data_IF_534319655015
#
_entry.id   IF_534319655015
#
_cell.length_a   1.000
_cell.length_b   1.000
_cell.length_c   1.000
_cell.angle_alpha   90.00
_cell.angle_beta   90.00
_cell.angle_gamma   90.00
#
_symmetry.space_group_name_H-M   'P 1'
#
loop_
_entity.id
_entity.type
_entity.pdbx_description
1 polymer ?
#
# COMPACT_ATOMS: atom_id res chain seq x y z
N UNK A 1 -73.79 1.56 6.31
CA UNK A 1 -72.74 1.30 7.02
C UNK A 1 -71.17 0.71 5.97
N UNK A 2 -71.80 0.81 5.09
CA UNK A 2 -70.74 -0.13 4.06
C UNK A 2 -70.11 1.17 3.00
N UNK A 3 -70.55 2.84 2.98
CA UNK A 3 -70.40 3.90 2.26
C UNK A 3 -68.96 4.46 2.80
N UNK A 4 -68.50 4.23 4.27
CA UNK A 4 -67.80 5.26 5.12
C UNK A 4 -66.35 4.70 4.96
N UNK A 5 -65.60 3.57 4.80
CA UNK A 5 -64.65 2.67 4.57
C UNK A 5 -63.97 2.76 3.44
N UNK A 6 -64.65 2.99 2.75
CA UNK A 6 -64.08 3.43 0.99
C UNK A 6 -63.03 4.45 0.35
N UNK A 7 -63.62 5.49 1.01
CA UNK A 7 -62.65 6.62 0.92
C UNK A 7 -61.46 7.56 1.90
N UNK A 8 -60.81 6.45 2.72
CA UNK A 8 -60.01 6.38 3.33
C UNK A 8 -58.97 5.64 2.89
N UNK A 9 -59.05 5.04 2.41
CA UNK A 9 -58.10 3.85 1.61
C UNK A 9 -57.48 4.47 0.23
N UNK A 10 -58.43 5.42 -0.40
CA UNK A 10 -57.76 6.06 -1.76
C UNK A 10 -56.56 7.49 -1.49
N UNK A 11 -57.01 7.58 0.05
CA UNK A 11 -55.91 9.36 0.13
C UNK A 11 -54.55 8.78 1.04
N UNK A 12 -54.42 7.43 1.18
CA UNK A 12 -53.06 6.94 1.77
C UNK A 12 -52.19 6.01 0.28
N UNK A 13 -53.13 5.99 -0.81
CA UNK A 13 -52.07 5.43 -2.07
C UNK A 13 -51.63 6.60 -2.52
N UNK A 14 -52.03 7.96 -2.44
CA UNK A 14 -51.73 8.80 -3.27
C UNK A 14 -50.63 9.38 -2.37
N UNK A 15 -50.40 9.70 -1.71
CA UNK A 15 -49.22 10.03 -0.84
C UNK A 15 -48.33 8.94 -0.78
N UNK A 16 -48.26 7.61 -1.31
CA UNK A 16 -46.50 7.16 -1.44
C UNK A 16 -46.70 6.61 -2.15
N UNK A 17 -47.35 7.10 -3.82
CA UNK A 17 -46.79 7.40 -4.32
C UNK A 17 -46.25 8.76 -5.46
N UNK A 18 -46.40 9.63 -4.34
CA UNK A 18 -45.58 10.81 -4.66
C UNK A 18 -44.39 11.08 -3.66
N UNK A 19 -44.45 9.90 -2.64
CA UNK A 19 -43.03 10.03 -1.68
C UNK A 19 -41.94 8.62 -2.86
N UNK A 20 -42.16 8.39 -3.60
CA UNK A 20 -41.41 7.07 -4.15
C UNK A 20 -40.57 8.24 -5.60
N UNK A 21 -41.17 9.52 -5.96
CA UNK A 21 -40.70 9.92 -7.47
C UNK A 21 -40.07 11.49 -7.11
N UNK A 22 -40.00 11.65 -5.91
CA UNK A 22 -38.98 12.84 -5.34
C UNK A 22 -37.71 12.21 -4.95
N UNK A 23 -37.30 10.78 -5.16
CA UNK A 23 -35.92 10.43 -5.09
C UNK A 23 -34.72 9.94 -6.45
N UNK A 24 -35.80 10.21 -7.57
CA UNK A 24 -34.94 9.69 -9.34
C UNK A 24 -34.61 10.96 -9.55
N UNK A 25 -34.22 11.87 -9.23
CA UNK A 25 -33.77 12.89 -9.80
C UNK A 25 -32.78 13.75 -8.81
N UNK A 26 -31.76 13.38 -8.50
CA UNK A 26 -30.72 13.52 -8.41
C UNK A 26 -29.45 13.59 -9.34
N UNK A 27 -29.37 14.96 -10.23
CA UNK A 27 -28.44 15.09 -10.71
C UNK A 27 -27.48 13.84 -11.10
N UNK A 28 -27.45 13.18 -12.98
CA UNK A 28 -26.31 13.15 -13.05
C UNK A 28 -25.12 14.38 -13.98
N UNK A 29 -25.26 15.20 -13.25
CA UNK A 29 -24.64 16.00 -13.20
C UNK A 29 -23.92 16.14 -12.46
N UNK A 30 -22.95 15.68 -11.66
CA UNK A 30 -21.60 15.90 -11.10
C UNK A 30 -21.03 16.29 -11.62
N UNK A 31 -21.31 17.63 -12.06
CA UNK A 31 -20.00 18.68 -12.24
C UNK A 31 -19.09 18.13 -10.97
N UNK A 32 -18.24 17.27 -11.79
CA UNK A 32 -16.80 16.96 -11.10
C UNK A 32 -15.84 18.51 -10.11
N UNK A 33 -16.68 18.87 -9.42
CA UNK A 33 -15.52 20.23 -8.73
C UNK A 33 -14.60 19.68 -8.78
N UNK A 34 -13.08 20.56 -10.15
CA UNK A 34 -12.42 19.93 -10.41
C UNK A 34 -11.53 20.80 -9.84
N UNK A 35 -11.79 20.43 -8.62
CA UNK A 35 -10.74 20.23 -7.17
C UNK A 35 -9.85 19.88 -7.57
N UNK A 36 -8.73 20.79 -7.97
CA UNK A 36 -7.18 20.09 -8.85
C UNK A 36 -6.73 19.84 -7.48
N UNK A 37 -6.19 18.34 -7.75
CA UNK A 37 -4.80 17.99 -6.74
C UNK A 37 -3.53 18.48 -7.13
N UNK A 38 -3.48 19.77 -6.22
CA UNK A 38 -1.87 20.18 -6.57
C UNK A 38 -1.34 19.28 -5.02
N UNK A 39 -0.16 18.62 -5.74
CA UNK A 39 0.82 17.73 -4.82
C UNK A 39 1.88 18.99 -4.61
N UNK A 40 2.48 19.25 -3.07
CA UNK A 40 3.12 20.04 -2.47
C UNK A 40 4.39 19.24 -3.05
N UNK A 41 5.82 20.15 -3.41
CA UNK A 41 6.85 19.94 -3.63
C UNK A 41 7.63 19.43 -2.03
N UNK A 42 8.03 18.30 -1.65
CA UNK A 42 8.66 17.91 -0.71
C UNK A 42 10.20 17.64 -1.07
N UNK A 43 10.81 18.15 -0.05
CA UNK A 43 12.34 17.83 0.01
C UNK A 43 12.93 17.23 1.47
N UNK A 44 13.98 16.80 1.73
CA UNK A 44 14.20 15.77 2.81
C UNK A 44 15.58 16.76 3.88
N UNK A 45 15.41 17.34 4.86
CA UNK A 45 15.66 18.29 5.18
C UNK A 45 16.66 17.65 6.17
N UNK A 46 18.21 18.10 6.08
CA UNK A 46 19.52 16.92 6.72
C UNK A 46 19.82 17.88 7.87
N UNK A 47 19.24 18.61 8.14
CA UNK A 47 19.63 20.08 8.92
C UNK A 47 18.63 19.54 10.53
N UNK A 48 17.58 18.99 10.26
CA UNK A 48 16.62 18.84 10.99
C UNK A 48 16.97 17.20 12.08
N UNK A 49 16.44 17.49 13.24
CA UNK A 49 16.60 16.12 13.94
C UNK A 49 14.68 15.43 14.16
N UNK A 50 15.50 14.07 13.77
CA UNK A 50 14.49 13.23 14.68
C UNK A 50 14.15 12.87 15.95
N UNK A 51 12.67 13.13 16.82
CA UNK A 51 12.87 13.01 18.04
C UNK A 51 12.12 11.63 18.00
N UNK A 52 11.71 10.81 17.20
CA UNK A 52 11.62 9.26 17.72
C UNK A 52 11.35 9.07 15.54
N UNK A 53 10.98 7.82 15.53
CA UNK A 53 10.67 6.74 14.55
C UNK A 53 10.33 5.48 14.58
N UNK A 54 9.42 5.43 13.78
CA UNK A 54 8.60 4.16 13.67
C UNK A 54 9.33 3.33 13.06
N UNK A 55 8.77 2.23 13.06
CA UNK A 55 9.11 0.51 12.24
C UNK A 55 9.10 0.52 11.11
N UNK A 56 7.95 0.99 9.81
CA UNK A 56 7.37 1.51 9.17
C UNK A 56 8.29 2.54 8.37
N UNK A 57 8.68 3.91 9.35
CA UNK A 57 9.55 4.89 8.14
C UNK A 57 10.88 4.61 8.26
N UNK A 58 11.18 3.95 9.25
CA UNK A 58 13.10 3.13 9.29
C UNK A 58 13.11 2.32 8.70
N UNK A 59 12.50 0.96 8.67
CA UNK A 59 12.28 0.20 7.49
C UNK A 59 12.61 0.70 5.94
N UNK A 60 11.15 1.62 6.00
CA UNK A 60 11.00 2.42 4.86
C UNK A 60 11.98 2.80 4.03
N UNK A 61 13.42 3.12 4.61
CA UNK A 61 14.75 3.60 3.93
C UNK A 61 15.36 2.98 3.45
N UNK A 62 15.08 1.56 3.53
CA UNK A 62 16.09 0.75 2.85
C UNK A 62 15.16 -0.11 2.41
N UNK A 63 13.79 -0.58 2.61
CA UNK A 63 12.91 -1.55 1.70
C UNK A 63 12.57 -1.30 0.42
N UNK A 64 13.30 -2.10 -0.62
CA UNK A 64 13.75 -1.77 -2.31
C UNK A 64 14.51 -1.06 -2.36
N UNK A 65 15.20 -0.86 -1.98
CA UNK A 65 16.38 0.38 -2.50
C UNK A 65 17.28 -0.40 -3.52
N UNK A 66 17.25 -0.05 -4.26
CA UNK A 66 18.01 -0.90 -5.73
C UNK A 66 19.58 -1.17 -5.04
N UNK A 67 20.18 -0.19 -4.11
CA UNK A 67 21.70 -0.78 -3.11
C UNK A 67 21.25 -2.65 -2.58
N UNK A 68 19.83 -2.67 -1.94
CA UNK A 68 19.48 -3.82 -1.13
C UNK A 68 18.72 -4.58 -2.68
N UNK A 69 18.46 -4.51 -3.57
CA UNK A 69 17.82 -5.35 -4.24
C UNK A 69 19.21 -6.53 -4.43
N UNK A 70 20.28 -5.78 -4.90
CA UNK A 70 22.03 -6.78 -4.65
C UNK A 70 22.22 -7.67 -3.86
N UNK A 71 22.03 -6.62 -1.86
CA UNK A 71 21.98 -7.65 -1.10
C UNK A 71 20.86 -8.61 -0.40
N UNK A 72 19.86 -7.86 -0.79
CA UNK A 72 18.77 -9.22 -0.64
C UNK A 72 18.10 -10.68 -1.32
N UNK A 73 19.17 -10.65 -2.57
CA UNK A 73 20.02 -12.04 -2.50
C UNK A 73 20.60 -12.69 -1.77
N UNK A 74 21.04 -12.12 -0.83
CA UNK A 74 21.38 -13.09 0.53
C UNK A 74 20.06 -13.26 1.74
N UNK A 75 20.02 -14.25 1.86
CA UNK A 75 18.63 -14.23 2.75
C UNK A 75 18.80 -14.55 4.13
N UNK A 76 19.05 -13.38 4.76
CA UNK A 76 19.43 -13.03 6.08
C UNK A 76 18.11 -14.11 7.20
N UNK A 77 18.60 -14.79 8.22
CA UNK A 77 17.62 -15.34 8.90
C UNK A 77 17.19 -15.13 9.91
N UNK A 78 17.77 -13.84 10.38
CA UNK A 78 17.59 -12.65 11.59
C UNK A 78 17.84 -11.43 11.29
N UNK A 79 16.74 -10.60 11.66
CA UNK A 79 16.71 -9.30 11.51
C UNK A 79 17.50 -8.71 13.08
N UNK A 80 17.77 -7.77 13.58
CA UNK A 80 18.02 -6.88 14.59
C UNK A 80 18.17 -5.51 14.59
N UNK A 81 17.12 -4.82 14.87
CA UNK A 81 16.84 -3.68 14.69
C UNK A 81 16.91 -2.72 15.95
N UNK A 82 17.79 -1.56 15.54
CA UNK A 82 18.05 -0.53 17.12
C UNK A 82 17.67 0.37 16.06
N UNK A 83 17.05 1.09 17.87
CA UNK A 83 16.77 2.51 17.32
C UNK A 83 17.72 3.32 18.86
N UNK A 84 18.08 3.65 18.73
CA UNK A 84 18.47 5.17 19.96
C UNK A 84 18.02 6.54 19.46
N UNK A 85 16.80 7.10 20.44
CA UNK A 85 16.12 8.15 20.40
C UNK A 85 16.94 9.52 20.46
N UNK A 86 16.11 10.81 20.74
CA UNK A 86 17.02 11.97 20.67
C UNK A 86 17.12 11.77 22.32
N UNK A 87 16.69 11.25 23.19
CA UNK A 87 17.14 11.22 24.41
C UNK A 87 18.54 10.56 25.12
N UNK A 88 18.74 9.28 23.77
CA UNK A 88 19.66 8.07 24.26
C UNK A 88 19.56 6.98 24.55
N UNK A 89 17.88 6.82 24.91
CA UNK A 89 17.25 5.31 24.91
C UNK A 89 17.43 4.50 23.90
N UNK A 90 17.56 3.32 24.48
CA UNK A 90 17.72 2.57 23.18
C UNK A 90 16.52 1.57 23.01
N UNK A 91 15.84 1.19 21.93
CA UNK A 91 14.99 0.39 21.83
C UNK A 91 15.45 -0.60 20.56
N UNK A 92 15.30 -2.08 21.18
CA UNK A 92 16.20 -3.06 20.50
C UNK A 92 15.14 -4.27 20.65
N UNK A 93 14.85 -4.53 18.84
CA UNK A 93 13.90 -5.25 18.65
C UNK A 93 14.67 -6.84 17.54
N UNK A 94 14.43 -8.11 18.09
CA UNK A 94 15.34 -9.36 17.03
C UNK A 94 14.06 -9.78 16.72
N UNK A 95 14.02 -10.36 15.21
CA UNK A 95 13.37 -10.68 14.59
C UNK A 95 13.60 -12.14 13.58
N UNK A 96 13.38 -13.19 13.54
CA UNK A 96 13.49 -14.41 12.65
C UNK A 96 12.81 -14.32 11.44
N UNK A 97 13.24 -15.28 10.21
CA UNK A 97 12.38 -15.36 9.34
C UNK A 97 11.09 -15.45 9.21
N UNK A 98 10.16 -16.95 10.42
CA UNK A 98 8.93 -16.61 11.02
C UNK A 98 7.88 -15.46 11.57
N UNK A 99 8.99 -14.38 11.77
CA UNK A 99 8.74 -13.35 12.87
C UNK A 99 7.71 -13.75 14.02
N UNK A 100 7.91 -15.00 14.38
CA UNK A 100 6.77 -15.45 15.58
C UNK A 100 8.23 -15.00 16.91
N UNK A 101 9.13 -15.43 16.71
CA UNK A 101 10.30 -15.06 17.94
C UNK A 101 10.57 -13.81 18.31
N UNK A 102 9.96 -12.96 18.99
CA UNK A 102 10.62 -11.47 19.27
C UNK A 102 11.09 -11.34 20.38
N UNK A 103 11.91 -10.67 20.51
CA UNK A 103 12.45 -10.35 21.47
C UNK A 103 12.89 -8.53 21.69
N UNK A 104 11.80 -7.96 22.74
CA UNK A 104 11.83 -6.24 22.33
C UNK A 104 12.45 -6.07 23.66
N UNK A 105 13.56 -5.32 23.56
CA UNK A 105 14.29 -4.47 24.54
C UNK A 105 14.71 -2.62 24.66
N UNK A 106 13.96 -2.74 26.16
CA UNK A 106 14.19 -0.72 26.10
C UNK A 106 14.98 -0.45 27.20
N UNK A 107 16.52 0.24 26.90
CA UNK A 107 17.18 0.10 28.08
C UNK A 107 16.48 1.85 28.80
N UNK A 108 16.05 1.75 29.52
CA UNK A 108 15.92 3.20 30.60
C UNK A 108 15.26 2.95 31.78
N UNK A 109 14.00 1.56 32.01
CA UNK A 109 13.21 1.28 32.73
C UNK A 109 12.50 0.21 32.87
N UNK A 110 13.13 -1.20 31.97
CA UNK A 110 12.40 -2.20 32.67
C UNK A 110 11.26 -2.58 31.63
N UNK A 111 10.33 -1.75 31.18
CA UNK A 111 8.81 -2.21 31.06
C UNK A 111 9.02 -3.19 29.81
N UNK A 112 9.67 -3.69 30.06
CA UNK A 112 10.18 -5.33 28.94
C UNK A 112 8.58 -5.98 28.06
N UNK A 113 7.47 -5.86 28.20
CA UNK A 113 6.23 -5.83 27.64
C UNK A 113 5.83 -5.24 26.71
N UNK A 114 6.02 -4.46 26.04
CA UNK A 114 5.29 -3.85 24.57
C UNK A 114 5.40 -4.91 23.99
N UNK A 115 3.90 -5.26 23.27
CA UNK A 115 4.02 -6.23 22.05
C UNK A 115 4.28 -5.73 21.31
N UNK A 116 4.69 -6.32 19.77
CA UNK A 116 4.70 -5.31 18.45
C UNK A 116 3.05 -5.94 17.99
N UNK A 117 2.60 -4.04 17.55
CA UNK A 117 1.60 -4.65 16.99
C UNK A 117 1.86 -5.60 15.44
N UNK A 118 0.74 -6.33 14.83
CA UNK A 118 0.84 -7.23 13.67
C UNK A 118 1.48 -6.79 12.45
N UNK A 119 1.06 -5.43 12.46
CA UNK A 119 1.69 -4.66 11.00
C UNK A 119 3.24 -4.25 11.46
N UNK A 120 3.58 -4.00 12.59
CA UNK A 120 5.07 -3.88 12.65
C UNK A 120 5.86 -5.10 12.43
N UNK A 121 5.02 -6.21 12.99
CA UNK A 121 5.88 -7.94 12.61
C UNK A 121 5.80 -8.15 11.13
N UNK A 122 4.95 -8.09 10.05
CA UNK A 122 4.91 -8.18 8.89
C UNK A 122 5.96 -7.17 8.58
N UNK A 123 6.20 -5.81 8.73
CA UNK A 123 7.21 -4.96 8.21
C UNK A 123 8.43 -5.36 8.46
N UNK A 124 8.93 -6.09 9.55
CA UNK A 124 10.08 -6.54 10.08
C UNK A 124 10.13 -8.36 9.07
N UNK A 125 9.50 -8.36 9.30
CA UNK A 125 9.64 -10.18 8.27
C UNK A 125 9.73 -9.59 6.85
N UNK A 126 9.29 -8.78 6.27
CA UNK A 126 9.31 -8.07 4.57
C UNK A 126 10.84 -7.52 5.17
N UNK A 127 11.35 -7.68 5.68
CA UNK A 127 13.08 -7.40 5.29
C UNK A 127 14.20 -8.95 4.73
N UNK A 128 13.07 -9.91 5.54
CA UNK A 128 13.71 -11.39 5.25
C UNK A 128 13.20 -12.19 4.27
N UNK A 129 12.07 -11.74 4.32
CA UNK A 129 11.42 -12.54 3.53
C UNK A 129 11.23 -11.75 1.99
N UNK A 130 11.65 -12.56 0.58
CA UNK A 130 10.45 -11.99 -0.65
C UNK A 130 9.57 -12.89 -0.89
N UNK A 131 7.93 -12.33 -0.28
CA UNK A 131 6.99 -12.67 -0.65
C UNK A 131 6.17 -12.48 -2.13
N UNK A 132 6.04 -13.48 -2.25
CA UNK A 132 5.34 -13.68 -3.91
C UNK A 132 4.18 -12.75 -4.02
N UNK A 133 3.44 -13.01 -3.03
CA UNK A 133 1.97 -12.41 -2.74
C UNK A 133 1.82 -11.22 -1.58
N UNK A 134 1.36 -10.31 -2.19
CA UNK A 134 1.24 -9.02 -1.36
C UNK A 134 0.26 -9.55 -0.13
N UNK A 135 -0.89 -9.80 -1.03
CA UNK A 135 -2.27 -10.59 0.21
C UNK A 135 -1.74 -11.47 1.19
N UNK A 136 -0.50 -12.39 0.88
CA UNK A 136 -0.17 -13.40 1.79
C UNK A 136 0.48 -12.96 2.94
N UNK A 137 1.44 -11.52 2.39
CA UNK A 137 2.09 -11.07 3.40
C UNK A 137 1.07 -9.99 4.85
N UNK A 138 -0.17 -9.82 3.74
CA UNK A 138 -0.82 -8.80 4.91
C UNK A 138 -1.93 -9.32 5.12
N UNK A 139 -2.04 -10.66 5.21
CA UNK A 139 -3.56 -11.45 5.43
C UNK A 139 -4.17 -11.59 6.65
N UNK A 140 -2.99 -11.20 7.53
CA UNK A 140 -4.34 -11.22 9.00
C UNK A 140 -4.69 -9.64 9.11
N UNK A 141 -4.49 -8.71 8.50
CA UNK A 141 -5.48 -7.65 8.30
C UNK A 141 -6.13 -7.57 7.08
N UNK A 142 -5.85 -8.23 5.73
CA UNK A 142 -6.86 -8.46 4.86
C UNK A 142 -7.88 -9.04 4.81
N UNK A 143 -7.65 -10.36 5.55
CA UNK A 143 -9.06 -11.05 5.92
C UNK A 143 -10.28 -10.83 5.65
N UNK A 144 -10.46 -10.34 6.54
CA UNK A 144 -12.04 -10.36 6.41
C UNK A 144 -12.70 -9.14 5.04
N UNK A 145 -12.34 -8.24 4.79
CA UNK A 145 -12.49 -7.50 3.46
C UNK A 145 -12.16 -8.49 2.53
N UNK A 146 -11.15 -9.42 2.42
CA UNK A 146 -11.31 -10.21 0.95
C UNK A 146 -11.86 -11.23 0.83
N UNK A 147 -12.76 -11.89 2.48
CA UNK A 147 -13.66 -12.44 2.59
C UNK A 147 -14.86 -12.02 1.83
N UNK A 148 -15.41 -10.61 2.64
CA UNK A 148 -16.54 -10.02 1.78
C UNK A 148 -16.10 -9.61 0.38
N UNK A 149 -15.40 -9.06 0.10
CA UNK A 149 -15.03 -9.13 -1.51
C UNK A 149 -15.61 -10.21 -2.78
N UNK A 150 -14.94 -11.46 -2.13
CA UNK A 150 -15.07 -12.56 -2.45
C UNK A 150 -16.73 -12.78 -2.68
N UNK A 151 -17.21 -12.77 -1.85
CA UNK A 151 -18.92 -12.74 -1.66
C UNK A 151 -19.38 -12.01 -2.60
N UNK A 152 -19.34 -10.54 -2.69
CA UNK A 152 -19.98 -9.54 -3.41
C UNK A 152 -19.29 -10.02 -5.26
N UNK A 153 -18.20 -10.47 -5.04
CA UNK A 153 -17.74 -10.99 -6.77
C UNK A 153 -18.28 -12.26 -7.35
N UNK A 154 -18.56 -13.16 -6.03
CA UNK A 154 -19.43 -14.49 -6.56
C UNK A 154 -20.63 -14.26 -6.91
N UNK A 155 -21.67 -13.03 -6.02
CA UNK A 155 -22.70 -13.05 -6.33
C UNK A 155 -22.88 -12.23 -7.97
N UNK A 156 -21.81 -11.01 -8.36
CA UNK A 156 -22.26 -10.72 -9.58
C UNK A 156 -22.18 -11.61 -10.39
N UNK A 157 -20.81 -12.90 -10.30
CA UNK A 157 -20.57 -13.60 -11.58
C UNK A 157 -21.68 -14.85 -11.47
N UNK A 158 -22.25 -15.02 -10.80
CA UNK A 158 -23.70 -15.35 -10.80
C UNK A 158 -24.60 -15.24 -11.11
N UNK A 159 -25.00 -13.44 -11.07
CA UNK A 159 -26.12 -12.73 -12.05
C UNK A 159 -25.50 -12.82 -13.26
N UNK A 160 -24.27 -12.78 -13.86
CA UNK A 160 -23.63 -12.54 -15.04
C UNK A 160 -23.75 -13.66 -15.68
N UNK A 161 -23.54 -14.62 -15.00
CA UNK A 161 -23.01 -16.15 -15.47
C UNK A 161 -24.84 -16.72 -16.12
N UNK A 162 -26.07 -15.87 -15.15
CA UNK A 162 -27.12 -16.01 -15.98
C UNK A 162 -27.57 -15.58 -17.19
N UNK A 163 -26.84 -14.48 -17.90
CA UNK A 163 -26.96 -13.60 -18.80
C UNK A 163 -26.25 -13.96 -19.88
N UNK A 164 -24.61 -14.37 -19.27
CA UNK A 164 -23.91 -15.08 -20.38
C UNK A 164 -23.04 -16.35 -19.62
N UNK A 165 -23.63 -17.40 -20.23
CA UNK A 165 -23.29 -18.45 -19.57
C UNK A 165 -21.84 -19.14 -19.95
N UNK A 166 -20.94 -18.41 -20.73
CA UNK A 166 -19.85 -18.82 -20.98
C UNK A 166 -19.07 -17.78 -20.05
N UNK A 167 -19.30 -16.73 -19.52
CA UNK A 167 -18.36 -15.94 -18.13
C UNK A 167 -17.81 -16.96 -17.40
N UNK A 168 -16.31 -16.66 -17.04
CA UNK A 168 -15.61 -17.35 -16.23
C UNK A 168 -14.60 -15.85 -15.66
N UNK A 169 -14.61 -16.30 -13.65
CA UNK A 169 -13.26 -15.66 -13.45
C UNK A 169 -12.00 -16.26 -14.48
N UNK A 170 -11.22 -15.06 -14.55
CA UNK A 170 -10.08 -15.44 -14.87
C UNK A 170 -8.69 -15.00 -14.58
N UNK A 171 -8.88 -13.99 -13.49
CA UNK A 171 -7.71 -13.74 -12.97
C UNK A 171 -8.58 -12.97 -11.15
N UNK A 172 -7.74 -13.50 -10.04
CA UNK A 172 -7.77 -12.92 -8.68
C UNK A 172 -6.79 -12.52 -8.02
N UNK A 173 -5.71 -13.01 -7.58
CA UNK A 173 -4.90 -12.72 -6.92
C UNK A 173 -3.97 -12.53 -7.86
N UNK A 174 -3.21 -12.25 -7.79
CA UNK A 174 -1.78 -11.48 -9.20
C UNK A 174 -0.36 -11.41 -8.33
N UNK A 175 0.28 -12.61 -8.25
CA UNK A 175 1.98 -12.26 -7.60
C UNK A 175 2.60 -10.82 -8.52
N UNK A 176 3.45 -10.42 -7.51
CA UNK A 176 4.13 -8.88 -8.05
C UNK A 176 5.62 -9.58 -9.31
N UNK A 177 5.91 -10.76 -9.62
CA UNK A 177 6.32 -11.24 -10.70
C UNK A 177 5.28 -10.90 -12.03
N UNK A 178 4.23 -11.20 -11.65
CA UNK A 178 3.12 -11.28 -12.72
C UNK A 178 2.92 -9.92 -12.90
N UNK A 179 3.07 -9.11 -12.01
CA UNK A 179 2.41 -7.42 -11.94
C UNK A 179 3.43 -6.63 -13.07
N UNK A 180 4.83 -7.23 -12.37
CA UNK A 180 5.76 -6.59 -13.42
C UNK A 180 6.13 -6.84 -14.74
N UNK A 181 5.40 -8.30 -14.92
CA UNK A 181 5.08 -8.48 -16.29
C UNK A 181 4.17 -7.79 -17.30
N UNK A 182 3.17 -7.34 -16.61
CA UNK A 182 2.03 -6.97 -17.12
C UNK A 182 2.57 -4.97 -17.33
N UNK A 183 3.28 -4.74 -16.35
CA UNK A 183 4.45 -3.23 -16.16
C UNK A 183 4.55 -3.27 -17.28
N UNK A 184 5.66 -4.15 -18.05
CA UNK A 184 6.61 -4.42 -18.94
C UNK A 184 6.03 -4.72 -20.53
N UNK A 185 4.82 -5.13 -20.60
CA UNK A 185 4.27 -5.40 -21.15
C UNK A 185 2.83 -4.33 -21.75
N UNK A 186 3.32 -3.07 -20.90
CA UNK A 186 1.87 -1.77 -21.33
C UNK A 186 0.75 -2.52 -21.19
N UNK A 187 0.49 -3.51 -20.35
CA UNK A 187 -0.72 -4.50 -19.59
C UNK A 187 -1.55 -3.62 -17.72
N UNK A 188 -0.18 -3.05 -17.70
CA UNK A 188 -0.88 -1.68 -16.72
C UNK A 188 0.01 -0.54 -16.47
N UNK A 189 -0.18 0.36 -16.09
CA UNK A 189 0.46 1.44 -15.68
C UNK A 189 0.70 2.01 -14.27
N UNK A 190 0.57 1.24 -13.24
CA UNK A 190 0.52 1.38 -11.92
C UNK A 190 1.55 -0.26 -11.96
N UNK A 191 3.02 -0.21 -10.59
CA UNK A 191 3.31 -0.61 -10.26
C UNK A 191 3.17 -1.95 -9.25
N UNK A 192 2.00 -1.63 -8.85
CA UNK A 192 0.98 -2.46 -7.50
C UNK A 192 -0.64 -2.16 -7.97
N UNK A 193 -1.23 -3.63 -7.97
CA UNK A 193 -2.50 -3.15 -8.36
C UNK A 193 -3.44 -4.01 -6.93
N UNK A 194 -4.39 -3.68 -6.86
CA UNK A 194 -5.59 -4.50 -6.55
C UNK A 194 -5.22 -6.16 -6.33
N UNK A 195 -5.26 -6.93 -7.58
CA UNK A 195 -5.21 -7.98 -7.81
C UNK A 195 -4.18 -8.13 -6.45
N UNK A 196 -3.14 -7.82 -6.36
CA UNK A 196 -1.62 -7.91 -5.65
C UNK A 196 -2.31 -8.01 -4.33
N UNK A 197 -3.33 -7.45 -3.33
CA UNK A 197 -3.70 -7.09 -2.39
C UNK A 197 -4.95 -7.88 -2.07
N UNK A 198 -4.84 -9.20 -3.25
CA UNK A 198 -6.63 -9.78 -3.13
C UNK A 198 -7.82 -8.78 -3.21
N UNK A 199 -7.81 -7.94 -3.77
CA UNK A 199 -9.48 -6.95 -3.75
C UNK A 199 -9.58 -6.55 -5.19
N UNK A 200 -9.31 -7.68 -5.98
CA UNK A 200 -9.76 -7.33 -7.63
C UNK A 200 -10.12 -8.40 -8.53
N UNK A 201 -11.11 -8.66 -9.41
CA UNK A 201 -10.92 -9.56 -9.96
C UNK A 201 -11.33 -9.53 -11.55
N UNK A 202 -10.79 -10.29 -12.64
CA UNK A 202 -11.04 -10.32 -13.76
C UNK A 202 -12.11 -11.34 -14.36
N UNK A 203 -13.33 -10.71 -14.60
CA UNK A 203 -14.15 -11.95 -15.54
C UNK A 203 -14.22 -11.52 -17.16
N UNK A 204 -13.97 -12.67 -17.80
CA UNK A 204 -14.00 -12.95 -19.52
C UNK A 204 -14.98 -13.77 -19.59
N UNK A 205 -16.02 -13.42 -21.11
CA UNK A 205 -17.05 -13.94 -21.59
C UNK A 205 -16.67 -14.54 -22.67
N UNK A 206 -16.57 -15.57 -23.51
CA UNK A 206 -16.08 -16.50 -24.24
C UNK A 206 -17.21 -16.69 -25.27
N UNK A 207 -16.27 -16.38 -26.75
CA UNK A 207 -16.98 -16.86 -27.78
C UNK A 207 -16.33 -18.04 -28.24
N UNK A 208 -16.86 -19.21 -28.47
CA UNK A 208 -16.26 -20.58 -28.30
C UNK A 208 -14.78 -20.65 -27.34
N UNK A 209 -13.56 -20.55 -27.74
CA UNK A 209 -12.38 -20.39 -27.25
C UNK A 209 -11.08 -19.39 -27.37
N UNK A 210 -12.20 -17.88 -27.49
CA UNK A 210 -11.56 -16.97 -27.40
C UNK A 210 -12.32 -16.05 -26.25
N UNK A 211 -11.53 -14.77 -25.74
CA UNK A 211 -12.01 -13.92 -25.04
C UNK A 211 -13.45 -13.09 -25.72
N UNK A 212 -14.28 -12.66 -25.66
CA UNK A 212 -15.37 -11.91 -26.13
C UNK A 212 -14.72 -10.28 -25.58
N UNK A 213 -13.84 -9.80 -26.33
CA UNK A 213 -13.54 -8.31 -25.86
C UNK A 213 -14.90 -7.72 -26.37
N UNK A 214 -15.99 -7.60 -26.44
CA UNK A 214 -17.44 -6.43 -26.65
C UNK A 214 -17.65 -5.88 -25.50
N UNK A 215 -17.06 -4.51 -24.97
CA UNK A 215 -17.91 -3.82 -24.51
C UNK A 215 -19.16 -3.93 -23.45
N UNK A 216 -20.42 -4.15 -24.47
CA UNK A 216 -20.84 -3.94 -24.20
C UNK A 216 -21.59 -5.01 -23.08
N UNK A 217 -21.02 -6.57 -23.55
CA UNK A 217 -21.46 -7.70 -22.94
C UNK A 217 -20.88 -7.38 -21.68
N UNK A 218 -19.92 -6.13 -20.89
CA UNK A 218 -20.25 -6.13 -19.82
C UNK A 218 -20.31 -5.01 -19.27
N UNK A 219 -21.09 -4.17 -19.92
CA UNK A 219 -22.29 -2.73 -18.92
C UNK A 219 -22.93 -3.15 -18.28
N UNK A 220 -23.36 -4.60 -18.20
CA UNK A 220 -24.19 -5.08 -16.63
C UNK A 220 -23.79 -4.79 -15.46
N UNK A 221 -21.92 -4.75 -15.14
CA UNK A 221 -20.83 -4.55 -14.13
C UNK A 221 -21.28 -3.28 -13.41
N UNK A 222 -21.42 -2.63 -14.42
CA UNK A 222 -21.47 -1.06 -14.16
C UNK A 222 -22.64 -1.31 -12.84
N UNK A 223 -23.99 -1.00 -13.31
CA UNK A 223 -24.83 -1.01 -12.00
C UNK A 223 -24.71 -2.24 -11.24
N UNK A 224 -24.24 -3.65 -11.09
CA UNK A 224 -23.82 -4.70 -10.25
C UNK A 224 -22.49 -4.13 -9.52
N UNK A 225 -21.42 -3.81 -9.69
CA UNK A 225 -20.95 -2.98 -8.67
C UNK A 225 -21.01 -1.91 -7.95
N UNK A 226 -21.93 -1.24 -8.30
CA UNK A 226 -22.55 -0.45 -7.54
C UNK A 226 -23.65 -0.97 -6.68
N UNK A 227 -24.68 -1.77 -6.81
CA UNK A 227 -25.20 -2.14 -6.36
C UNK A 227 -24.30 -3.19 -5.00
N UNK A 228 -23.11 -3.79 -5.46
CA UNK A 228 -22.40 -4.68 -4.30
C UNK A 228 -21.63 -3.36 -3.50
N UNK A 229 -21.34 -2.34 -3.85
CA UNK A 229 -20.45 -1.17 -3.18
C UNK A 229 -18.82 -1.57 -3.81
N UNK A 230 -18.62 -1.73 -4.98
CA UNK A 230 -17.64 -2.44 -5.79
C UNK A 230 -16.97 -1.54 -6.63
N UNK A 231 -15.86 -1.30 -7.79
CA UNK A 231 -15.87 -0.69 -8.59
C UNK A 231 -15.88 -1.33 -10.11
N UNK A 232 -16.03 -0.67 -10.87
CA UNK A 232 -15.97 -1.65 -12.41
C UNK A 232 -14.83 -0.53 -12.93
N UNK A 233 -14.05 -1.75 -13.59
CA UNK A 233 -12.96 -1.08 -14.18
C UNK A 233 -13.32 -0.58 -15.49
N UNK A 234 -14.31 -0.89 -16.30
CA UNK A 234 -15.40 -0.17 -17.21
C UNK A 234 -15.06 1.19 -17.40
N UNK A 235 -15.32 1.90 -16.01
CA UNK A 235 -15.63 3.68 -15.74
C UNK A 235 -13.59 4.44 -15.57
N UNK A 236 -12.60 3.65 -15.39
CA UNK A 236 -11.63 3.76 -15.09
C UNK A 236 -11.23 4.59 -16.36
N UNK A 237 -10.69 5.91 -15.81
CA UNK A 237 -9.87 6.99 -16.92
C UNK A 237 -8.87 6.87 -17.35
N UNK A 238 -8.22 6.36 -18.31
CA UNK A 238 -7.49 6.53 -18.85
C UNK A 238 -6.53 4.89 -19.28
N UNK A 239 -7.39 4.04 -18.22
CA UNK A 239 -6.90 2.34 -18.47
C UNK A 239 -8.16 1.87 -18.47
N UNK A 240 -9.09 1.97 -19.56
CA UNK A 240 -10.21 0.85 -19.32
C UNK A 240 -10.25 -0.21 -19.18
N UNK A 241 -10.97 -1.33 -18.39
CA UNK A 241 -10.56 -2.58 -18.11
C UNK A 241 -12.04 -3.31 -18.17
N UNK A 242 -12.87 -3.38 -18.79
CA UNK A 242 -14.25 -3.83 -18.97
C UNK A 242 -14.48 -5.50 -17.90
N UNK A 243 -13.48 -6.28 -18.22
CA UNK A 243 -13.73 -7.29 -17.49
C UNK A 243 -13.38 -7.10 -16.16
N UNK A 244 -13.15 -5.93 -15.60
CA UNK A 244 -12.30 -5.64 -14.41
C UNK A 244 -13.22 -5.40 -13.24
N UNK A 245 -13.27 -6.12 -11.92
CA UNK A 245 -13.67 -5.28 -10.74
C UNK A 245 -13.01 -5.13 -9.49
N UNK A 246 -12.99 -4.18 -9.23
CA UNK A 246 -12.54 -3.80 -7.26
C UNK A 246 -12.64 -3.41 -6.21
N UNK A 247 -12.43 -4.06 -4.89
CA UNK A 247 -13.58 -3.26 -4.08
C UNK A 247 -13.25 -1.96 -3.83
N UNK A 248 -11.97 -1.25 -4.42
CA UNK A 248 -11.75 -0.09 -3.71
C UNK A 248 -11.49 0.97 -5.09
N UNK A 249 -12.42 2.49 -4.92
CA UNK A 249 -11.97 2.78 -6.35
C UNK A 249 -11.11 3.09 -7.00
N UNK A 250 -9.66 3.03 -5.97
CA UNK A 250 -8.41 3.32 -6.42
C UNK A 250 -7.92 2.62 -5.54
N UNK A 251 -6.35 2.56 -5.63
CA UNK A 251 -5.49 2.43 -4.60
C UNK A 251 -5.04 3.77 -3.34
N UNK A 252 -5.76 4.43 -3.60
CA UNK A 252 -5.27 5.57 -2.92
C UNK A 252 -6.30 5.29 -1.69
N UNK A 253 -7.92 5.13 -2.24
CA UNK A 253 -9.04 4.85 -1.06
C UNK A 253 -8.32 3.48 -0.10
N UNK A 254 -8.05 2.81 -0.49
CA UNK A 254 -7.12 1.53 0.47
C UNK A 254 -6.35 1.58 1.01
N UNK A 255 -5.22 2.97 0.69
CA UNK A 255 -4.34 3.31 1.45
C UNK A 255 -4.94 4.27 2.47
N UNK A 256 -6.13 5.27 2.23
CA UNK A 256 -6.47 5.76 3.55
C UNK A 256 -7.32 4.45 4.70
N UNK A 257 -7.82 3.65 4.21
CA UNK A 257 -8.36 2.26 4.97
C UNK A 257 -7.10 1.66 5.59
N UNK A 258 -6.12 1.65 4.96
CA UNK A 258 -5.12 0.73 5.62
C UNK A 258 -3.92 1.45 5.41
N UNK A 259 -3.14 2.19 6.18
CA UNK A 259 -2.17 3.14 6.15
C UNK A 259 -0.61 2.17 6.52
N UNK A 260 -0.62 1.22 6.94
CA UNK A 260 0.29 0.48 7.18
C UNK A 260 1.23 0.04 5.80
N UNK A 261 -0.10 -0.35 4.21
CA UNK A 261 0.09 -0.65 3.05
C UNK A 261 0.97 0.55 2.44
N UNK A 262 1.09 1.54 2.97
CA UNK A 262 1.76 2.53 2.09
C UNK A 262 3.66 1.76 2.00
N UNK A 263 3.87 0.91 3.24
CA UNK A 263 5.30 0.10 3.32
C UNK A 263 5.57 -0.36 1.70
N UNK A 264 4.20 -0.84 1.15
CA UNK A 264 4.29 -1.70 -0.11
C UNK A 264 4.74 -0.58 -1.30
N UNK A 265 3.93 0.80 -1.05
CA UNK A 265 3.57 1.67 -2.20
C UNK A 265 4.98 2.79 -2.18
N UNK A 266 5.79 3.03 -1.18
CA UNK A 266 6.66 3.79 -0.97
C UNK A 266 7.67 4.08 -2.17
N UNK A 267 8.30 2.45 -2.32
CA UNK A 267 9.79 2.39 -2.96
C UNK A 267 8.64 2.63 -4.39
N UNK A 268 7.81 2.98 -4.81
CA UNK A 268 7.65 3.54 -6.13
C UNK A 268 6.93 5.24 -6.25
N UNK A 269 7.37 5.46 -5.81
CA UNK A 269 7.02 7.12 -4.80
C UNK A 269 7.67 7.58 -6.65
N UNK A 270 9.16 7.38 -7.18
CA UNK A 270 9.69 8.31 -8.28
C UNK A 270 9.06 7.37 -9.30
N UNK A 271 8.38 6.46 -9.21
CA UNK A 271 7.71 5.72 -10.80
C UNK A 271 6.47 6.85 -10.83
N UNK A 272 5.70 6.77 -9.58
CA UNK A 272 4.40 7.56 -9.85
C UNK A 272 4.68 8.96 -10.14
N UNK A 273 5.74 10.06 -9.43
CA UNK A 273 5.88 11.18 -10.22
C UNK A 273 6.46 11.08 -11.96
N UNK A 274 7.28 10.29 -11.99
CA UNK A 274 7.54 10.14 -13.63
C UNK A 274 6.35 9.71 -14.41
N UNK A 275 5.26 9.00 -14.02
CA UNK A 275 4.06 8.62 -15.09
C UNK A 275 3.24 9.79 -14.80
N UNK A 276 3.44 10.66 -14.06
CA UNK A 276 2.00 12.06 -13.97
C UNK A 276 3.35 12.94 -14.75
N UNK A 277 4.20 13.67 -14.30
CA UNK A 277 5.35 14.34 -15.31
C UNK A 277 4.97 13.94 -16.86
N UNK A 278 4.99 13.03 -17.15
CA UNK A 278 5.26 12.06 -18.28
C UNK A 278 3.59 12.25 -19.06
N UNK A 279 2.37 12.26 -18.21
CA UNK A 279 1.01 12.77 -18.48
C UNK A 279 1.02 14.30 -18.63
N UNK A 280 1.36 14.89 -17.74
CA UNK A 280 1.42 16.09 -17.97
C UNK A 280 2.52 16.86 -19.08
N UNK A 281 3.43 16.24 -19.52
CA UNK A 281 4.12 16.58 -20.54
C UNK A 281 3.23 16.32 -22.09
N UNK A 282 2.69 15.47 -22.21
CA UNK A 282 1.55 15.29 -23.22
C UNK A 282 0.16 15.81 -22.93
N UNK A 283 0.17 16.29 -21.88
CA UNK A 283 -1.53 17.12 -22.23
C UNK A 283 -2.53 16.49 -21.57
N UNK A 284 -2.12 14.95 -21.05
CA UNK A 284 -3.44 14.19 -20.61
C UNK A 284 -3.14 13.85 -19.23
N UNK A 285 -2.86 14.57 -18.34
CA UNK A 285 -2.79 14.90 -16.85
C UNK A 285 -4.18 14.49 -16.35
N UNK A 286 -5.67 14.40 -16.85
CA UNK A 286 -6.84 13.82 -16.59
C UNK A 286 -6.56 12.52 -16.76
N UNK A 287 -5.60 11.78 -17.26
CA UNK A 287 -5.52 10.14 -17.25
C UNK A 287 -4.53 9.46 -16.10
N UNK A 288 -3.86 10.52 -15.64
CA UNK A 288 -2.90 10.39 -14.39
C UNK A 288 -3.64 10.15 -12.91
N UNK A 289 -4.59 11.00 -12.92
CA UNK A 289 -6.06 11.27 -11.58
C UNK A 289 -6.08 10.29 -10.32
N UNK A 290 -5.85 8.69 -10.95
CA UNK A 290 -5.81 8.10 -9.55
C UNK A 290 -4.30 8.16 -9.26
N UNK A 291 -3.07 8.69 -9.99
CA UNK A 291 -1.81 8.73 -9.37
C UNK A 291 -1.82 9.59 -8.74
N UNK A 292 -2.32 10.97 -9.04
CA UNK A 292 -1.91 11.97 -8.54
C UNK A 292 -2.66 11.83 -6.85
N UNK A 293 -4.05 10.90 -6.92
CA UNK A 293 -4.59 10.45 -5.56
C UNK A 293 -3.35 9.75 -4.89
N UNK A 294 -3.00 8.95 -5.13
CA UNK A 294 -1.72 8.10 -4.20
C UNK A 294 -0.67 8.76 -4.20
N UNK A 295 -0.36 9.70 -5.14
CA UNK A 295 0.89 10.80 -4.14
C UNK A 295 0.37 11.68 -3.52
N UNK A 296 -0.65 12.28 -3.22
CA UNK A 296 -1.45 13.21 -2.27
C UNK A 296 -1.30 12.04 -0.71
N UNK A 297 -1.68 10.94 -0.71
CA UNK A 297 -1.56 9.83 0.00
C UNK A 297 -0.47 9.82 0.54
N UNK A 298 0.80 9.75 -0.06
CA UNK A 298 2.10 9.26 0.04
C UNK A 298 2.81 10.58 0.33
N UNK A 299 2.72 11.83 -0.05
CA UNK A 299 3.45 13.05 0.60
C UNK A 299 2.65 12.76 2.22
N UNK A 300 1.23 12.97 1.72
CA UNK A 300 0.92 13.34 3.42
C UNK A 300 1.03 12.42 4.32
N UNK A 301 1.48 11.49 4.23
CA UNK A 301 2.46 10.25 4.87
C UNK A 301 3.69 10.35 5.69
N UNK A 302 4.16 11.40 4.37
CA UNK A 302 5.73 11.17 4.50
C UNK A 302 6.42 12.81 4.86
N UNK A 303 5.20 13.67 4.93
CA UNK A 303 5.02 15.07 5.69
C UNK A 303 5.31 15.04 6.92
N UNK A 304 6.81 15.63 7.58
CA UNK A 304 7.36 15.47 9.01
C UNK A 304 8.12 14.24 9.83
N UNK A 305 7.99 13.14 8.41
CA UNK A 305 8.50 11.60 8.85
C UNK A 305 9.74 11.42 8.35
N UNK A 306 10.87 10.57 8.81
CA UNK A 306 12.05 10.35 8.32
C UNK A 306 12.18 10.53 6.66
N UNK A 307 13.36 10.58 6.53
CA UNK A 307 13.76 10.52 5.25
C UNK A 307 14.91 10.64 4.80
N UNK A 308 15.97 9.63 3.77
CA UNK A 308 17.16 9.78 3.63
C UNK A 308 17.66 11.16 2.64
N UNK A 309 18.74 11.44 3.29
CA UNK A 309 19.31 12.20 2.60
C UNK A 309 20.54 12.24 1.33
N UNK A 310 20.62 12.93 0.70
CA UNK A 310 21.77 12.22 -0.19
C UNK A 310 23.34 12.62 -0.06
N UNK A 311 23.20 13.66 0.91
CA UNK A 311 24.86 13.81 1.38
C UNK A 311 25.10 13.62 1.64
N UNK A 312 25.98 12.14 1.32
CA UNK A 312 26.36 11.45 1.92
C UNK A 312 28.55 11.99 2.07
N UNK A 313 28.69 12.97 1.80
CA UNK A 313 30.02 13.32 1.50
C UNK A 313 30.87 13.40 2.95
N UNK A 314 31.41 12.19 3.21
CA UNK A 314 32.97 13.22 4.20
C UNK A 314 32.62 12.37 5.27
N UNK A 315 31.49 11.33 6.01
CA UNK A 315 31.39 11.01 7.07
C UNK A 315 32.32 9.67 6.86
N UNK A 316 33.38 9.07 7.90
CA UNK A 316 33.85 8.15 7.76
C UNK A 316 33.00 6.98 9.00
N UNK A 317 32.65 6.46 8.14
CA UNK A 317 31.48 5.22 8.75
C UNK A 317 32.34 4.14 9.05
N UNK A 318 33.25 3.90 8.75
CA UNK A 318 34.30 3.00 9.46
C UNK A 318 34.79 3.02 11.14
N UNK A 319 35.14 4.50 10.98
CA UNK A 319 35.57 4.66 11.71
C UNK A 319 34.09 5.01 13.61
N UNK A 320 33.12 5.38 12.80
CA UNK A 320 31.94 5.67 13.71
C UNK A 320 31.21 3.86 13.87
N UNK A 321 31.49 3.34 13.00
CA UNK A 321 30.80 1.82 13.08
C UNK A 321 31.48 1.24 14.14
N UNK A 322 33.05 1.74 14.32
CA UNK A 322 34.27 0.66 15.29
C UNK A 322 34.17 1.48 16.82
N UNK A 323 33.42 2.81 16.51
CA UNK A 323 33.63 3.47 17.98
C UNK A 323 31.54 3.13 18.72
N UNK A 324 31.32 3.02 18.23
CA UNK A 324 29.84 2.58 18.04
C UNK A 324 29.93 1.31 19.19
N UNK A 325 30.53 0.23 17.94
CA UNK A 325 30.18 -1.22 18.70
C UNK A 325 31.13 -1.62 19.60
N UNK A 326 31.70 -1.02 19.68
CA UNK A 326 33.41 -1.55 20.61
C UNK A 326 32.81 -0.95 22.43
N UNK A 327 32.06 0.17 22.37
CA UNK A 327 31.50 1.12 23.76
C UNK A 327 30.63 0.20 24.57
N UNK A 328 29.39 -0.35 23.43
CA UNK A 328 28.38 -0.60 24.76
C UNK A 328 28.19 -2.55 24.35
N UNK A 329 28.31 -2.53 25.97
CA UNK A 329 28.01 -4.29 26.13
C UNK A 329 26.63 -4.73 26.09
N UNK A 330 25.57 -4.46 25.46
CA UNK A 330 24.85 -4.28 24.25
C UNK A 330 24.57 -5.25 23.12
N UNK A 331 25.93 -4.56 22.34
CA UNK A 331 27.03 -4.55 21.48
C UNK A 331 27.38 -5.90 20.87
N UNK A 332 28.05 -6.54 22.23
CA UNK A 332 28.86 -7.41 22.10
C UNK A 332 28.24 -8.47 21.57
N UNK A 333 26.99 -8.79 21.57
CA UNK A 333 26.05 -9.80 20.69
C UNK A 333 27.00 -9.73 19.52
N UNK A 334 27.54 -8.88 18.58
CA UNK A 334 27.81 -7.95 17.54
C UNK A 334 28.90 -8.66 16.81
N UNK A 335 29.90 -9.16 17.77
CA UNK A 335 31.14 -10.05 17.56
C UNK A 335 31.35 -11.27 17.03
N UNK A 336 29.74 -11.50 17.42
CA UNK A 336 29.55 -13.11 16.86
C UNK A 336 28.33 -13.36 15.98
N UNK A 337 27.57 -12.13 15.20
CA UNK A 337 26.82 -11.80 14.24
C UNK A 337 27.33 -12.96 13.05
N UNK A 338 26.77 -14.50 13.28
CA UNK A 338 27.11 -15.09 12.01
C UNK A 338 26.80 -15.10 10.66
N UNK A 339 27.13 -15.65 9.90
CA UNK A 339 26.60 -15.66 8.16
C UNK A 339 25.25 -15.35 8.47
N UNK A 340 24.60 -14.65 7.34
CA UNK A 340 23.34 -14.54 7.37
C UNK A 340 22.50 -13.62 8.63
N UNK A 341 23.15 -12.68 9.63
CA UNK A 341 22.67 -11.53 9.81
C UNK A 341 22.02 -10.35 9.53
N UNK A 342 20.94 -9.74 9.51
CA UNK A 342 21.15 -8.36 9.49
C UNK A 342 21.00 -7.59 10.12
N UNK A 343 21.59 -6.76 10.38
CA UNK A 343 21.56 -5.39 11.40
C UNK A 343 21.12 -3.94 10.56
N UNK A 344 19.92 -3.81 11.52
CA UNK A 344 19.54 -2.07 10.86
C UNK A 344 19.27 -1.34 12.26
N UNK A 345 20.24 -0.34 12.35
CA UNK A 345 20.15 0.63 13.23
C UNK A 345 20.16 1.84 13.50
N UNK A 346 19.20 2.75 14.01
CA UNK A 346 19.19 4.31 13.86
C UNK A 346 19.24 4.85 14.98
N UNK A 347 20.42 6.01 14.68
CA UNK A 347 20.98 6.98 16.04
C UNK A 347 20.28 8.69 15.29
N UNK A 348 19.41 8.68 15.92
CA UNK A 348 18.38 9.67 15.95
C UNK A 348 19.04 10.71 16.47
N UNK A 349 20.07 11.02 17.50
CA UNK A 349 21.18 12.13 18.01
C UNK A 349 21.81 12.48 16.79
N UNK A 350 22.42 11.32 16.34
CA UNK A 350 23.38 11.89 15.31
C UNK A 350 23.07 11.81 13.90
N UNK A 351 21.63 11.57 13.31
CA UNK A 351 21.00 11.65 12.53
C UNK A 351 21.36 10.47 11.15
N UNK A 352 21.58 9.41 11.57
CA UNK A 352 22.49 8.37 10.69
C UNK A 352 21.03 6.77 10.89
N UNK A 353 21.02 6.56 9.71
CA UNK A 353 20.61 4.98 9.49
C UNK A 353 21.75 4.20 8.84
N UNK A 354 21.88 2.78 9.69
CA UNK A 354 23.13 2.23 9.24
C UNK A 354 22.00 0.62 9.02
N UNK A 355 22.35 -0.21 7.88
CA UNK A 355 22.12 -1.53 7.58
C UNK A 355 23.43 -1.81 7.35
N UNK A 356 23.64 -3.32 7.73
CA UNK A 356 24.57 -4.51 7.68
C UNK A 356 24.31 -5.76 7.53
N UNK A 357 24.65 -6.25 6.20
CA UNK A 357 24.84 -7.76 6.37
C UNK A 357 25.42 -8.50 5.62
N UNK A 358 26.33 -9.37 6.25
CA UNK A 358 27.76 -9.83 6.52
C UNK A 358 28.69 -8.83 6.27
N UNK A 359 29.41 -8.29 4.92
CA UNK A 359 30.75 -7.69 4.95
C UNK A 359 30.26 -6.69 4.66
N UNK A 360 28.88 -6.64 3.89
CA UNK A 360 28.12 -4.94 3.30
C UNK A 360 27.66 -4.26 4.49
N UNK A 361 27.93 -3.04 4.54
CA UNK A 361 27.74 -1.70 5.52
C UNK A 361 27.60 -0.45 4.27
N UNK A 362 25.99 -0.38 4.55
CA UNK A 362 25.25 0.67 4.20
C UNK A 362 24.94 1.94 5.31
N UNK A 363 25.30 3.16 5.10
CA UNK A 363 25.13 4.07 6.10
C UNK A 363 24.23 5.30 5.26
N UNK A 364 23.53 6.12 5.96
CA UNK A 364 22.40 7.21 5.25
C UNK A 364 22.34 8.10 6.62
N UNK A 365 22.79 9.23 6.43
CA UNK A 365 22.59 10.64 6.66
C UNK A 365 20.21 10.66 6.91
N UNK A 366 20.37 11.00 8.33
CA UNK A 366 18.86 10.85 8.24
C UNK A 366 18.68 12.33 8.27
N UNK A 367 17.67 12.87 7.92
CA UNK A 367 16.53 14.08 8.00
C UNK A 367 14.88 14.04 7.83
N UNK A 368 14.46 15.00 7.95
CA UNK A 368 12.97 14.84 7.78
C UNK A 368 12.09 15.73 6.43
N UNK A 369 11.28 15.21 5.88
CA UNK A 369 10.65 15.39 4.71
C UNK A 369 9.58 16.86 5.16
N UNK A 370 10.07 17.49 4.45
CA UNK A 370 9.06 19.17 4.40
C UNK A 370 8.76 19.60 3.08
N UNK A 371 7.72 20.14 3.28
CA UNK A 371 7.78 21.22 2.35
C UNK A 371 8.35 21.91 1.57
N UNK A 372 8.86 22.35 0.62
CA UNK A 372 9.46 23.65 -0.22
C UNK A 372 8.82 24.49 0.25
#
# INVERSE_FOLDING_TARGET
MLSLFVNKLAYTAFFLLFLFSCHSQQNTNSDASSDEIILPKIYCDSTLRLKEISISEALGVFYKSQKLENISQKSASTLHYYVKNSKGIIKYIKVDKSGENEMVFSDQNGDSNKTLKTSEKIILGAMLQDEKYLYKRWESILENERKDFLQKRDSIWQILKQKHQSVKIISDIRSLSAQKKHLKNNKSVSPLSMHNFGFAADFAIFKGNKINNNFDLYKPLNQLTADYGLTWGGNFIGFIDPGHIQLFKNSAEMLEKYPDLIFEFAPYYDNYQTWLSKMKSWGKEHKARDTKEILKVLINKKLNKACVCNDSYGFDYQSFIKGYFSGNSVFKVQKDTRTNEMLIMFDLLKNIAVLKLDDETIVYKLGVWKKE
#
